data_IF_547405235078
#
_entry.id   IF_547405235078
#
_cell.length_a   1.000
_cell.length_b   1.000
_cell.length_c   1.000
_cell.angle_alpha   90.00
_cell.angle_beta   90.00
_cell.angle_gamma   90.00
#
_symmetry.space_group_name_H-M   'P 1'
#
loop_
_entity.id
_entity.type
_entity.pdbx_description
1 polymer ?
#
# COMPACT_ATOMS: atom_id res chain seq x y z
N UNK A 1 -35.19 -21.11 15.40
CA UNK A 1 -33.94 -21.81 15.46
C UNK A 1 -32.86 -21.77 14.37
N UNK A 2 -32.12 -20.81 14.62
CA UNK A 2 -31.24 -20.33 13.52
C UNK A 2 -30.92 -21.64 12.52
N UNK A 3 -31.13 -20.91 11.30
CA UNK A 3 -30.65 -21.45 9.97
C UNK A 3 -29.45 -21.59 9.40
N UNK A 4 -28.68 -21.30 10.24
CA UNK A 4 -27.20 -20.27 9.83
C UNK A 4 -26.38 -21.98 9.70
N UNK A 5 -27.12 -22.87 10.16
CA UNK A 5 -25.81 -24.01 10.38
C UNK A 5 -26.23 -25.53 9.47
N UNK A 6 -27.64 -25.71 8.64
CA UNK A 6 -27.34 -26.78 7.74
C UNK A 6 -25.65 -26.87 6.67
N UNK A 7 -24.83 -27.23 6.76
CA UNK A 7 -23.78 -27.01 6.48
C UNK A 7 -23.59 -28.50 5.50
N UNK A 8 -23.17 -28.93 4.20
CA UNK A 8 -23.19 -30.19 3.80
C UNK A 8 -21.91 -30.72 4.41
N UNK A 9 -22.23 -32.15 5.03
CA UNK A 9 -21.12 -33.24 5.45
C UNK A 9 -20.35 -33.42 3.91
N UNK A 10 -18.84 -34.10 4.68
CA UNK A 10 -17.82 -34.55 3.85
C UNK A 10 -18.44 -35.23 2.99
N UNK A 11 -19.15 -36.03 3.16
CA UNK A 11 -19.47 -37.47 1.93
C UNK A 11 -20.57 -36.42 1.00
N UNK A 12 -21.44 -35.72 1.31
CA UNK A 12 -22.39 -34.66 0.60
C UNK A 12 -21.35 -34.06 -0.59
N UNK A 13 -20.36 -33.32 0.38
CA UNK A 13 -19.56 -32.46 -0.52
C UNK A 13 -18.64 -33.66 -2.24
N UNK A 14 -18.58 -34.49 -1.23
CA UNK A 14 -17.62 -35.28 -2.45
C UNK A 14 -18.76 -36.13 -3.84
N UNK A 15 -20.29 -35.68 -3.11
CA UNK A 15 -20.80 -36.03 -3.88
C UNK A 15 -21.97 -34.95 -5.05
N UNK A 16 -21.62 -34.18 -4.54
CA UNK A 16 -22.40 -32.94 -5.09
C UNK A 16 -21.63 -32.54 -6.87
N UNK A 17 -22.37 -31.66 -7.31
CA UNK A 17 -21.88 -31.54 -8.80
C UNK A 17 -21.72 -30.24 -8.29
N UNK A 18 -20.48 -29.42 -9.42
CA UNK A 18 -20.02 -28.08 -9.50
C UNK A 18 -20.93 -27.21 -8.60
N UNK A 19 -22.30 -27.02 -9.86
CA UNK A 19 -22.93 -26.03 -9.40
C UNK A 19 -23.79 -26.06 -7.66
N UNK A 20 -23.99 -27.14 -7.56
CA UNK A 20 -24.08 -27.70 -5.90
C UNK A 20 -23.09 -26.87 -4.95
N UNK A 21 -21.82 -27.12 -5.51
CA UNK A 21 -21.08 -26.59 -4.77
C UNK A 21 -20.81 -25.25 -4.50
N UNK A 22 -20.85 -24.81 -6.12
CA UNK A 22 -20.52 -23.13 -6.07
C UNK A 22 -22.17 -22.59 -4.96
N UNK A 23 -22.84 -23.14 -5.61
CA UNK A 23 -23.82 -22.69 -4.67
C UNK A 23 -23.77 -22.49 -3.04
N UNK A 24 -23.51 -23.85 -2.31
CA UNK A 24 -22.97 -23.84 -1.33
C UNK A 24 -21.71 -22.89 -0.63
N UNK A 25 -20.54 -22.71 -1.84
CA UNK A 25 -19.89 -22.02 -1.22
C UNK A 25 -19.92 -20.33 -1.28
N UNK A 26 -21.51 -19.98 -2.38
CA UNK A 26 -21.83 -19.04 -2.71
C UNK A 26 -22.74 -18.35 -1.48
N UNK A 27 -23.04 -19.49 -0.36
CA UNK A 27 -24.41 -19.20 0.56
C UNK A 27 -23.60 -19.44 1.88
N UNK A 28 -22.50 -19.75 1.59
CA UNK A 28 -21.05 -19.65 3.26
C UNK A 28 -20.90 -18.89 2.95
N UNK A 29 -20.40 -17.64 2.15
CA UNK A 29 -19.57 -16.58 2.09
C UNK A 29 -20.50 -15.30 2.50
N UNK A 30 -21.96 -15.37 2.60
CA UNK A 30 -23.45 -14.79 2.88
C UNK A 30 -23.52 -14.82 4.30
N UNK A 31 -23.36 -16.58 4.60
CA UNK A 31 -23.74 -16.11 6.13
C UNK A 31 -22.14 -15.97 6.83
N UNK A 32 -21.30 -15.93 6.47
CA UNK A 32 -19.87 -15.22 7.03
C UNK A 32 -20.09 -13.27 7.32
N UNK A 33 -20.95 -13.03 6.13
CA UNK A 33 -20.85 -11.65 5.84
C UNK A 33 -22.27 -11.10 7.13
N UNK A 34 -22.94 -12.44 7.36
CA UNK A 34 -24.09 -11.81 8.48
C UNK A 34 -23.12 -12.10 9.88
N UNK A 35 -21.89 -13.03 10.24
CA UNK A 35 -21.18 -12.84 10.92
C UNK A 35 -21.21 -12.11 11.25
N UNK A 36 -19.98 -11.26 10.48
CA UNK A 36 -19.23 -9.99 10.52
C UNK A 36 -20.15 -8.91 11.29
N UNK A 37 -21.69 -8.74 10.80
CA UNK A 37 -22.86 -7.86 11.24
C UNK A 37 -22.70 -8.14 12.63
N UNK A 38 -23.08 -9.24 13.16
CA UNK A 38 -23.08 -10.16 14.29
C UNK A 38 -21.71 -9.65 15.34
N UNK A 39 -20.57 -9.97 14.81
CA UNK A 39 -19.56 -9.33 15.41
C UNK A 39 -19.56 -8.01 15.55
N UNK A 40 -20.00 -7.40 14.47
CA UNK A 40 -19.80 -5.54 14.55
C UNK A 40 -20.85 -5.05 15.96
N UNK A 41 -21.97 -5.87 16.04
CA UNK A 41 -22.87 -5.49 17.02
C UNK A 41 -21.86 -6.12 18.76
N UNK A 42 -20.96 -7.04 18.50
CA UNK A 42 -20.66 -7.23 19.99
C UNK A 42 -19.76 -6.03 20.04
N UNK A 43 -18.63 -5.71 18.95
CA UNK A 43 -17.64 -5.17 18.73
C UNK A 43 -18.44 -4.04 19.52
N UNK A 44 -19.33 -3.29 18.89
CA UNK A 44 -20.04 -1.57 19.43
C UNK A 44 -20.17 -1.60 21.18
N UNK A 45 -20.78 -3.04 21.52
CA UNK A 45 -20.96 -3.26 22.82
C UNK A 45 -19.90 -3.49 23.60
N UNK A 46 -18.54 -3.96 23.27
CA UNK A 46 -17.96 -4.21 24.96
C UNK A 46 -16.89 -2.93 24.11
N UNK A 47 -16.92 -1.96 23.13
CA UNK A 47 -16.67 -0.79 23.18
C UNK A 47 -16.70 0.52 24.14
N UNK A 48 -18.34 0.49 23.96
CA UNK A 48 -18.86 0.87 24.79
C UNK A 48 -18.67 0.89 26.15
N UNK A 49 -18.38 -0.31 26.61
CA UNK A 49 -18.33 -0.41 28.07
C UNK A 49 -16.43 -0.45 28.09
N UNK A 50 -15.81 0.17 27.46
CA UNK A 50 -14.81 0.65 27.07
C UNK A 50 -13.70 -0.29 27.03
N UNK A 51 -13.85 -1.96 27.23
CA UNK A 51 -13.06 -2.92 26.64
C UNK A 51 -11.62 -2.59 25.86
N UNK A 52 -10.73 -2.45 25.70
CA UNK A 52 -9.77 -2.28 24.79
C UNK A 52 -9.67 -3.49 24.00
N UNK A 53 -10.12 -3.56 22.87
CA UNK A 53 -10.28 -4.58 21.81
C UNK A 53 -9.07 -4.24 20.75
N UNK A 54 -7.82 -3.55 20.78
CA UNK A 54 -6.62 -3.28 19.99
C UNK A 54 -5.90 -4.51 19.24
N UNK A 55 -5.91 -5.82 20.05
CA UNK A 55 -5.45 -7.00 19.98
C UNK A 55 -6.48 -7.70 19.42
N UNK A 56 -7.13 -7.43 18.93
CA UNK A 56 -8.63 -8.12 17.89
C UNK A 56 -8.13 -8.02 16.14
N UNK A 57 -8.00 -6.54 16.07
CA UNK A 57 -7.52 -5.71 14.89
C UNK A 57 -6.85 -6.42 13.60
N UNK A 58 -6.99 -7.89 13.23
CA UNK A 58 -6.22 -8.73 12.58
C UNK A 58 -6.98 -9.29 11.65
N UNK A 59 -6.49 -9.83 10.04
CA UNK A 59 -7.29 -10.44 9.12
C UNK A 59 -8.50 -9.36 9.00
N UNK A 60 -9.92 -10.79 8.96
CA UNK A 60 -11.16 -9.90 8.64
C UNK A 60 -11.79 -8.80 9.67
N UNK A 61 -11.06 -9.04 11.00
CA UNK A 61 -11.51 -8.59 12.09
C UNK A 61 -11.13 -7.09 12.30
N UNK A 62 -10.37 -6.42 11.25
CA UNK A 62 -9.53 -5.27 10.97
C UNK A 62 -10.61 -4.60 10.56
N UNK A 63 -11.79 -5.00 9.74
CA UNK A 63 -12.95 -4.06 9.02
C UNK A 63 -14.08 -4.28 10.25
N UNK A 64 -13.81 -4.53 11.36
CA UNK A 64 -15.78 -5.08 12.01
C UNK A 64 -15.76 -3.85 12.73
N UNK A 65 -14.55 -2.92 13.16
CA UNK A 65 -14.70 -1.33 14.07
C UNK A 65 -15.54 -1.13 12.45
N UNK A 66 -14.93 -0.48 11.54
CA UNK A 66 -15.81 -0.16 10.19
C UNK A 66 -17.42 -0.63 10.21
N UNK A 67 -17.84 -1.86 9.81
CA UNK A 67 -19.07 -2.45 10.01
C UNK A 67 -19.94 -1.63 10.99
N UNK A 68 -19.15 -2.06 12.52
CA UNK A 68 -19.51 -1.37 13.64
C UNK A 68 -20.74 0.07 13.76
N UNK A 69 -19.34 0.62 13.06
CA UNK A 69 -19.90 2.49 12.51
C UNK A 69 -20.41 3.05 11.13
N UNK A 70 -20.97 1.72 10.81
CA UNK A 70 -21.58 1.75 9.60
C UNK A 70 -20.55 2.42 8.09
N UNK A 71 -19.26 2.42 8.29
CA UNK A 71 -18.96 3.20 7.28
C UNK A 71 -18.30 1.97 6.28
N UNK A 72 -18.33 0.46 6.95
CA UNK A 72 -18.11 -0.44 5.52
C UNK A 72 -19.24 -1.72 5.87
N UNK A 73 -19.97 -1.70 4.48
CA UNK A 73 -20.69 -2.99 4.27
C UNK A 73 -19.70 -4.17 4.12
N UNK A 74 -20.24 -5.31 5.09
CA UNK A 74 -19.78 -6.16 5.16
C UNK A 74 -19.40 -7.42 4.11
N UNK A 75 -20.51 -7.58 3.05
CA UNK A 75 -20.41 -7.70 2.00
C UNK A 75 -19.14 -7.42 0.87
N UNK A 76 -18.69 -6.55 0.99
CA UNK A 76 -17.58 -5.89 0.57
C UNK A 76 -16.81 -6.32 0.98
N UNK A 77 -16.17 -6.37 2.40
CA UNK A 77 -15.14 -7.22 3.01
C UNK A 77 -15.25 -8.55 2.36
N UNK A 78 -16.12 -8.89 2.21
CA UNK A 78 -16.12 -10.78 2.25
C UNK A 78 -15.30 -11.11 0.40
N UNK A 79 -16.49 -9.88 -0.32
CA UNK A 79 -15.84 -10.02 -2.15
C UNK A 79 -14.15 -9.72 -1.99
N UNK A 80 -13.94 -8.77 -1.32
CA UNK A 80 -12.72 -7.72 -1.93
C UNK A 80 -11.48 -8.00 -0.78
N UNK A 81 -12.27 -9.60 0.37
CA UNK A 81 -11.05 -9.32 1.22
C UNK A 81 -9.59 -9.84 0.36
N UNK A 82 -8.61 -8.96 1.03
CA UNK A 82 -7.16 -9.05 1.06
C UNK A 82 -6.98 -7.83 -0.13
N UNK A 83 -7.78 -7.04 -0.53
CA UNK A 83 -7.88 -6.03 -1.28
C UNK A 83 -7.74 -4.78 -0.65
N UNK A 84 -6.68 -4.69 0.35
CA UNK A 84 -6.90 -3.14 1.60
C UNK A 84 -7.06 -1.97 1.00
N UNK A 85 -6.18 -1.50 -0.17
CA UNK A 85 -6.19 -0.18 -0.85
C UNK A 85 -8.05 -0.16 -1.28
N UNK A 86 -8.49 -0.86 -1.89
CA UNK A 86 -9.95 -0.83 -2.61
C UNK A 86 -10.84 -0.94 -1.32
N UNK A 87 -10.78 -1.78 -0.29
CA UNK A 87 -11.67 -1.65 0.76
C UNK A 87 -11.12 -0.17 2.12
N UNK A 88 -9.90 0.34 1.70
CA UNK A 88 -10.12 1.65 2.49
C UNK A 88 -10.51 2.74 1.30
N UNK A 89 -10.39 2.94 0.53
CA UNK A 89 -11.11 3.49 -0.54
C UNK A 89 -12.85 3.34 -0.20
N UNK A 90 -13.24 2.39 -0.45
CA UNK A 90 -14.54 1.88 -0.12
C UNK A 90 -15.04 2.41 1.35
N UNK A 91 -14.80 2.46 2.18
CA UNK A 91 -14.86 2.80 4.03
C UNK A 91 -15.39 4.33 3.47
N UNK A 92 -14.61 5.24 2.92
CA UNK A 92 -15.16 6.84 2.76
C UNK A 92 -16.16 7.04 1.32
N UNK A 93 -16.74 5.64 1.03
CA UNK A 93 -17.90 5.96 0.19
C UNK A 93 -19.10 5.77 1.02
N UNK A 94 -20.46 6.68 0.54
CA UNK A 94 -21.80 6.53 1.01
C UNK A 94 -22.37 4.69 0.95
N UNK A 95 -22.56 4.44 2.24
CA UNK A 95 -22.95 3.26 2.60
C UNK A 95 -23.93 2.43 1.22
N UNK A 96 -25.46 3.39 0.78
CA UNK A 96 -26.16 2.67 -0.11
C UNK A 96 -25.19 3.21 -1.54
N UNK A 97 -24.08 3.57 -2.17
CA UNK A 97 -23.20 3.28 -2.92
C UNK A 97 -22.33 1.91 -2.87
N UNK A 98 -22.20 1.76 -1.52
CA UNK A 98 -21.49 0.72 -1.20
C UNK A 98 -22.37 -0.20 -1.29
N UNK A 99 -24.21 -0.71 -1.45
CA UNK A 99 -24.51 -1.63 -1.31
C UNK A 99 -24.61 -1.54 -3.20
N UNK A 100 -24.96 -1.15 -3.68
CA UNK A 100 -24.90 -1.23 -5.22
C UNK A 100 -23.70 -1.50 -5.96
N UNK A 101 -22.70 -1.37 -5.30
CA UNK A 101 -20.66 -1.80 -5.20
C UNK A 101 -20.87 -3.45 -5.26
N UNK A 102 -21.82 -3.46 -3.79
CA UNK A 102 -21.75 -5.03 -3.67
C UNK A 102 -22.32 -5.84 -4.60
N UNK A 103 -23.38 -5.42 -4.80
CA UNK A 103 -24.24 -6.27 -5.91
C UNK A 103 -23.91 -6.53 -7.28
N UNK A 104 -23.28 -5.24 -7.99
CA UNK A 104 -22.75 -4.92 -9.51
C UNK A 104 -20.96 -5.37 -9.75
N UNK A 105 -20.28 -4.84 -8.44
CA UNK A 105 -19.07 -5.78 -8.13
C UNK A 105 -18.56 -4.78 -9.54
N UNK A 106 -18.64 -3.51 -9.83
CA UNK A 106 -18.15 -2.69 -11.29
C UNK A 106 -18.81 -1.02 -10.90
N UNK A 107 -18.09 -0.21 -11.42
CA UNK A 107 -18.37 1.15 -11.38
C UNK A 107 -18.12 1.52 -12.52
N UNK A 108 -18.60 2.64 -13.11
CA UNK A 108 -18.37 4.03 -13.97
C UNK A 108 -16.30 4.67 -14.00
N UNK A 109 -16.00 4.19 -14.97
CA UNK A 109 -14.47 4.61 -15.24
C UNK A 109 -14.12 5.28 -16.56
N UNK A 110 -13.56 6.42 -16.55
CA UNK A 110 -12.92 7.01 -17.37
C UNK A 110 -11.79 6.83 -17.95
N UNK A 111 -11.23 6.17 -19.26
CA UNK A 111 -9.86 6.35 -19.86
C UNK A 111 -9.86 8.07 -20.78
N UNK A 112 -9.08 8.05 -20.95
CA UNK A 112 -8.68 9.47 -22.09
C UNK A 112 -7.82 8.62 -23.36
N UNK A 113 -8.47 9.03 -24.24
CA UNK A 113 -8.32 8.88 -25.77
C UNK A 113 -6.77 9.36 -26.06
N UNK A 114 -6.53 9.00 -27.31
CA UNK A 114 -5.05 9.85 -27.74
C UNK A 114 -5.34 11.14 -27.96
N UNK A 115 -6.62 12.07 -28.20
CA UNK A 115 -6.94 12.92 -28.39
C UNK A 115 -7.52 13.87 -27.07
N UNK A 116 -7.06 13.38 -25.88
CA UNK A 116 -7.85 13.69 -24.80
C UNK A 116 -9.53 13.45 -25.10
N UNK A 117 -9.84 12.97 -25.61
CA UNK A 117 -11.51 12.23 -25.87
C UNK A 117 -11.52 11.65 -24.32
N UNK A 118 -13.01 11.34 -23.69
CA UNK A 118 -13.21 11.13 -22.50
C UNK A 118 -13.99 9.73 -22.85
N UNK A 119 -13.24 8.87 -23.05
CA UNK A 119 -14.08 7.50 -22.90
C UNK A 119 -14.32 6.77 -21.90
N UNK A 120 -15.66 6.89 -21.33
CA UNK A 120 -16.41 5.68 -20.79
C UNK A 120 -16.46 4.16 -21.09
N UNK A 121 -15.81 3.95 -20.07
CA UNK A 121 -16.30 2.32 -19.65
C UNK A 121 -16.62 1.31 -18.07
N UNK A 122 -17.08 0.46 -18.55
CA UNK A 122 -17.21 -0.23 -16.76
C UNK A 122 -15.94 -0.64 -16.31
N UNK A 123 -15.45 -0.76 -15.04
CA UNK A 123 -14.42 -1.55 -14.40
C UNK A 123 -15.10 -2.44 -13.58
N UNK A 124 -14.48 -3.40 -13.70
CA UNK A 124 -14.78 -4.77 -12.85
C UNK A 124 -13.34 -4.50 -11.59
N UNK A 125 -14.18 -4.66 -10.41
CA UNK A 125 -13.51 -4.06 -9.34
C UNK A 125 -12.98 -5.69 -8.28
N UNK A 126 -12.98 -6.58 -9.08
CA UNK A 126 -12.49 -7.63 -8.69
C UNK A 126 -11.14 -7.77 -9.17
N UNK A 127 -11.21 -6.90 -10.63
CA UNK A 127 -9.64 -6.71 -11.36
C UNK A 127 -8.93 -5.72 -11.45
N UNK A 128 -9.38 -4.28 -10.48
CA UNK A 128 -8.93 -3.04 -10.51
C UNK A 128 -7.68 -2.55 -9.76
N UNK A 129 -6.81 -2.35 -10.71
CA UNK A 129 -5.61 -1.92 -10.42
C UNK A 129 -5.88 -0.65 -9.56
N UNK A 130 -4.66 -0.49 -8.59
CA UNK A 130 -4.33 0.72 -7.91
C UNK A 130 -4.49 2.12 -8.08
N UNK A 131 -3.93 2.34 -9.26
CA UNK A 131 -4.08 3.25 -10.33
C UNK A 131 -5.49 3.58 -10.50
N UNK A 132 -6.52 2.62 -11.12
CA UNK A 132 -7.91 3.10 -11.26
C UNK A 132 -8.89 3.04 -9.59
N UNK A 133 -8.26 2.68 -8.78
CA UNK A 133 -9.21 2.35 -7.50
C UNK A 133 -9.12 3.94 -6.98
N UNK A 134 -7.70 4.37 -6.84
CA UNK A 134 -7.82 6.06 -6.72
C UNK A 134 -8.56 7.21 -7.72
N UNK A 135 -8.53 6.92 -8.65
CA UNK A 135 -9.25 7.45 -9.88
C UNK A 135 -10.59 7.53 -9.54
N UNK A 136 -11.09 6.02 -9.43
CA UNK A 136 -12.78 6.56 -8.84
C UNK A 136 -12.87 7.09 -7.20
N UNK A 137 -11.97 6.48 -6.67
CA UNK A 137 -12.65 6.23 -4.67
C UNK A 137 -11.24 7.59 -4.43
N UNK A 138 -11.55 8.67 -4.90
CA UNK A 138 -10.84 10.10 -4.36
C UNK A 138 -11.21 11.07 -4.57
N UNK A 139 -12.64 11.23 -4.47
CA UNK A 139 -13.74 12.52 -4.77
C UNK A 139 -14.19 13.37 -3.07
N UNK A 140 -14.27 14.23 -3.27
CA UNK A 140 -14.86 14.98 -1.50
C UNK A 140 -15.78 14.15 -1.62
N UNK A 141 -16.64 13.12 -2.16
CA UNK A 141 -17.62 12.25 -0.96
C UNK A 141 -16.88 10.87 -1.05
N UNK A 142 -15.39 10.76 -1.14
CA UNK A 142 -15.04 9.33 -1.51
C UNK A 142 -15.05 8.76 -3.22
N UNK A 143 -15.88 9.47 -3.66
CA UNK A 143 -16.15 8.66 -5.00
C UNK A 143 -16.72 9.74 -5.95
N UNK A 144 -15.94 9.16 -7.37
CA UNK A 144 -15.30 10.68 -8.34
C UNK A 144 -16.88 10.46 -9.58
N UNK A 145 -17.75 10.69 -9.96
CA UNK A 145 -18.27 10.55 -11.08
C UNK A 145 -17.35 10.60 -12.63
N UNK A 146 -17.81 10.23 -13.57
CA UNK A 146 -17.46 10.42 -14.89
C UNK A 146 -16.98 11.40 -15.61
N UNK A 147 -17.49 12.63 -14.68
CA UNK A 147 -16.81 13.81 -15.17
C UNK A 147 -15.88 14.16 -14.23
N UNK A 148 -16.05 14.34 -13.08
CA UNK A 148 -15.10 14.30 -12.11
C UNK A 148 -13.56 13.44 -12.41
N UNK A 149 -13.38 12.51 -12.38
CA UNK A 149 -12.11 11.82 -13.04
C UNK A 149 -11.66 11.94 -14.05
N UNK A 150 -12.84 12.63 -15.15
CA UNK A 150 -12.48 12.93 -16.57
C UNK A 150 -11.39 14.64 -16.03
N UNK A 151 -11.52 14.98 -15.19
CA UNK A 151 -11.46 16.60 -14.70
C UNK A 151 -9.66 15.84 -13.81
N UNK A 152 -9.78 15.08 -13.01
CA UNK A 152 -8.68 14.43 -12.44
C UNK A 152 -7.11 14.32 -13.65
N UNK A 153 -7.96 13.39 -14.44
CA UNK A 153 -7.23 13.03 -15.33
C UNK A 153 -6.77 14.45 -15.97
N UNK A 154 -6.91 15.06 -16.54
CA UNK A 154 -6.65 16.26 -17.40
C UNK A 154 -6.05 16.99 -16.40
N UNK A 155 -6.26 17.41 -15.55
CA UNK A 155 -5.38 17.88 -14.18
C UNK A 155 -4.18 17.51 -14.14
N UNK A 156 -4.08 15.69 -13.85
CA UNK A 156 -2.55 15.17 -13.78
C UNK A 156 -2.10 14.87 -15.32
N UNK A 157 -2.43 15.53 -16.36
CA UNK A 157 -1.84 15.89 -17.59
C UNK A 157 -1.41 16.67 -17.83
N UNK A 158 -1.74 18.01 -16.84
CA UNK A 158 -1.09 19.02 -16.77
C UNK A 158 -0.05 19.35 -16.48
N UNK A 159 0.40 18.71 -14.71
CA UNK A 159 0.82 18.66 -14.29
C UNK A 159 2.31 18.56 -15.01
N UNK A 160 3.54 19.01 -15.09
CA UNK A 160 4.78 19.01 -15.72
C UNK A 160 5.64 18.03 -15.09
N UNK A 161 5.31 16.87 -15.23
CA UNK A 161 6.42 15.89 -15.29
C UNK A 161 7.77 16.32 -14.49
N UNK A 162 7.71 16.71 -13.48
CA UNK A 162 8.89 17.36 -12.72
C UNK A 162 10.27 15.86 -12.90
N UNK A 163 11.01 16.30 -13.74
CA UNK A 163 12.37 15.67 -14.47
C UNK A 163 12.71 14.70 -12.91
N UNK A 164 12.70 13.21 -13.10
CA UNK A 164 13.31 12.16 -12.03
C UNK A 164 14.43 12.92 -11.84
N UNK A 165 14.80 13.65 -10.39
CA UNK A 165 15.06 13.98 -10.10
C UNK A 165 16.82 13.53 -9.76
N UNK A 166 17.66 13.93 -10.92
CA UNK A 166 18.70 12.77 -11.21
C UNK A 166 19.51 11.80 -10.02
N UNK A 167 19.87 10.76 -10.23
CA UNK A 167 20.01 9.87 -9.23
C UNK A 167 20.81 9.99 -8.25
N UNK A 168 20.13 9.91 -6.79
CA UNK A 168 20.47 10.19 -5.43
C UNK A 168 21.74 9.54 -5.53
N UNK A 169 22.94 10.64 -5.83
CA UNK A 169 24.40 10.47 -5.76
C UNK A 169 24.51 10.04 -3.98
N UNK A 170 23.73 8.87 -3.72
CA UNK A 170 24.74 8.46 -1.99
C UNK A 170 25.79 8.84 -1.85
N UNK A 171 26.28 9.81 -0.88
CA UNK A 171 27.36 9.96 -0.56
C UNK A 171 27.93 8.90 0.10
N UNK A 172 28.65 7.86 0.03
CA UNK A 172 28.96 6.68 0.99
C UNK A 172 29.58 7.74 2.21
N UNK A 173 29.13 7.01 3.26
CA UNK A 173 30.15 6.84 4.57
C UNK A 173 31.98 6.92 4.25
N UNK A 174 32.28 7.69 4.73
CA UNK A 174 33.55 8.03 4.69
C UNK A 174 34.31 8.19 6.28
N UNK A 175 35.06 7.14 6.69
CA UNK A 175 35.99 6.86 8.14
C UNK A 175 37.11 6.12 8.14
N UNK A 176 37.96 6.62 9.18
CA UNK A 176 38.97 6.24 9.31
C UNK A 176 39.37 4.96 10.57
N UNK A 177 40.07 3.95 9.96
CA UNK A 177 40.38 2.64 10.57
C UNK A 177 40.84 3.46 12.42
N UNK A 178 40.91 2.45 13.03
CA UNK A 178 41.34 3.02 14.61
C UNK A 178 42.86 3.35 14.57
N UNK A 179 43.56 2.74 13.63
CA UNK A 179 45.03 3.20 13.72
C UNK A 179 45.43 4.60 12.86
N UNK A 180 44.22 5.14 11.85
CA UNK A 180 44.47 6.22 10.62
C UNK A 180 45.15 5.77 9.63
N UNK A 181 45.68 4.70 9.44
CA UNK A 181 46.60 3.95 8.52
C UNK A 181 45.29 4.21 7.15
N UNK A 182 44.36 3.66 7.12
CA UNK A 182 43.20 3.35 5.95
C UNK A 182 41.89 4.41 6.33
N UNK A 183 41.37 4.59 5.32
CA UNK A 183 40.13 5.33 5.06
C UNK A 183 39.06 4.33 4.29
N UNK A 184 38.23 4.49 5.10
CA UNK A 184 37.33 3.39 4.59
C UNK A 184 35.43 4.00 4.21
N UNK A 185 35.72 3.73 2.97
CA UNK A 185 34.19 4.09 2.11
C UNK A 185 33.10 3.08 2.01
N UNK A 186 32.32 3.41 2.92
CA UNK A 186 31.32 2.21 2.86
C UNK A 186 31.85 1.02 3.64
N UNK A 187 30.89 -0.08 3.47
CA UNK A 187 30.86 -1.51 4.52
C UNK A 187 32.20 -2.00 3.45
N UNK A 188 32.77 -2.01 2.61
CA UNK A 188 33.52 -3.45 1.53
C UNK A 188 34.72 -2.22 0.88
N UNK A 189 35.14 -0.92 1.24
CA UNK A 189 36.16 -0.39 1.06
C UNK A 189 37.32 0.18 1.49
N UNK A 190 38.76 -0.11 1.43
CA UNK A 190 39.80 0.82 2.31
C UNK A 190 40.95 0.62 1.18
N UNK A 191 40.77 2.40 2.18
CA UNK A 191 41.72 2.73 0.67
C UNK A 191 43.15 3.39 1.90
N UNK A 192 44.68 2.89 1.54
CA UNK A 192 45.56 3.84 2.45
C UNK A 192 45.53 4.90 1.95
N UNK A 193 45.73 5.87 3.45
CA UNK A 193 45.57 6.98 3.58
C UNK A 193 46.77 7.64 2.80
N UNK A 194 48.46 6.77 2.99
CA UNK A 194 49.64 6.77 1.87
C UNK A 194 49.17 7.01 0.86
N UNK A 195 47.96 6.47 0.17
CA UNK A 195 48.07 6.42 -1.16
C UNK A 195 47.16 7.84 -1.77
N UNK A 196 46.11 7.91 -1.06
CA UNK A 196 45.53 9.17 -0.95
C UNK A 196 46.34 10.60 -0.75
N UNK A 197 47.33 10.95 -0.32
CA UNK A 197 48.12 11.70 0.36
C UNK A 197 48.77 11.73 -1.02
N UNK A 198 49.80 10.75 -1.74
CA UNK A 198 50.75 10.48 -2.55
C UNK A 198 49.74 11.57 -3.96
N UNK A 199 48.56 10.99 -3.97
CA UNK A 199 47.97 11.01 -5.71
C UNK A 199 47.33 12.70 -5.35
N UNK A 200 46.94 13.36 -4.55
CA UNK A 200 46.96 14.57 -3.94
C UNK A 200 47.96 15.31 -4.14
N UNK A 201 49.22 14.80 -3.49
CA UNK A 201 50.64 15.67 -3.70
C UNK A 201 50.60 15.66 -5.86
N UNK A 202 50.83 14.28 -5.98
CA UNK A 202 50.87 14.50 -7.72
C UNK A 202 49.52 15.42 -8.23
N UNK A 203 48.66 15.01 -8.06
CA UNK A 203 47.24 16.33 -8.82
C UNK A 203 47.89 17.45 -8.24
N UNK A 204 48.16 18.33 -7.53
CA UNK A 204 48.50 19.79 -6.74
C UNK A 204 50.24 19.94 -7.01
N UNK A 205 50.67 19.45 -7.51
CA UNK A 205 51.89 19.53 -7.83
C UNK A 205 52.67 19.90 -6.35
N UNK A 206 52.77 19.06 -4.85
CA UNK A 206 52.42 19.93 -3.95
C UNK A 206 53.23 18.44 -3.10
N UNK A 207 54.27 18.99 -2.26
CA UNK A 207 54.59 18.07 -0.92
C UNK A 207 53.07 18.14 -0.10
N UNK A 208 52.35 16.84 0.08
CA UNK A 208 51.46 16.91 1.14
C UNK A 208 51.45 16.50 2.29
N UNK A 209 53.08 15.70 2.23
CA UNK A 209 53.46 14.81 3.73
C UNK A 209 54.43 16.77 4.77
N UNK A 210 55.03 17.42 3.78
CA UNK A 210 55.67 18.59 4.30
C UNK A 210 54.13 19.50 4.83
N UNK A 211 53.34 19.55 4.02
CA UNK A 211 52.19 20.38 4.48
C UNK A 211 51.53 19.69 5.85
N UNK A 212 51.07 18.64 6.04
CA UNK A 212 50.90 18.34 6.83
C UNK A 212 51.17 17.77 7.91
N UNK A 213 52.64 17.44 7.87
CA UNK A 213 53.73 17.66 8.99
C UNK A 213 53.53 19.08 9.91
N UNK A 214 53.40 20.18 9.54
CA UNK A 214 53.15 20.90 10.14
C UNK A 214 51.98 21.18 11.20
N UNK A 215 50.92 20.29 10.82
CA UNK A 215 49.22 20.40 11.32
C UNK A 215 49.53 19.13 12.09
N UNK A 216 50.29 18.36 12.38
CA UNK A 216 50.37 17.06 13.35
C UNK A 216 51.86 16.26 13.29
N UNK A 217 52.15 16.15 14.95
CA UNK A 217 53.38 15.40 15.25
C UNK A 217 53.61 13.80 14.76
N UNK A 218 52.58 12.94 14.60
CA UNK A 218 52.44 11.96 14.14
C UNK A 218 52.43 11.65 12.47
N UNK A 219 52.47 12.57 11.52
CA UNK A 219 52.78 12.43 10.19
C UNK A 219 54.56 12.88 9.74
N UNK A 220 54.93 14.11 11.14
CA UNK A 220 56.52 14.57 11.27
C UNK A 220 57.72 13.59 11.22
N UNK A 221 56.93 12.00 12.19
CA UNK A 221 57.65 11.25 12.31
C UNK A 221 57.88 9.68 11.54
N UNK A 222 57.37 9.59 10.17
CA UNK A 222 57.52 8.90 9.12
C UNK A 222 58.84 9.43 8.24
#
# INVERSE_FOLDING_TARGET
MNELTKMLTKHQIEQASIEELKHELSRTLKVTSQYLVYMSMIWSQLNKMGVDLSGLKSGLFEYVPLIATNKLNPDLVIEFAGNKTLLAALANVPIEQQNWIAETKQVAFVDLGEKNEKIERVLDLTKAKPREIYQVFGGENGFRNPDQQYLYLKAKSKVPKIPKTKERKTLRSVEFDLNNEYMLVGKDSRVKVDTILKALGDLYEIDMYEIMSKYSDRIAKK
#
